data_IF_849008856037
#
_entry.id   IF_849008856037
#
_cell.length_a   1.000
_cell.length_b   1.000
_cell.length_c   1.000
_cell.angle_alpha   90.00
_cell.angle_beta   90.00
_cell.angle_gamma   90.00
#
_symmetry.space_group_name_H-M   'P 1'
#
loop_
_entity.id
_entity.type
_entity.pdbx_description
1 polymer ?
#
# COMPACT_ATOMS: atom_id res chain seq x y z
N UNK A 1 7.08 3.19 19.98
CA UNK A 1 8.13 4.50 19.63
C UNK A 1 8.04 5.51 20.44
N UNK A 2 8.68 5.72 21.36
CA UNK A 2 8.91 6.85 22.22
C UNK A 2 8.53 8.70 22.26
N UNK A 3 8.34 8.72 20.67
CA UNK A 3 8.34 9.71 19.84
C UNK A 3 6.50 9.77 19.57
N UNK A 4 5.90 8.47 19.23
CA UNK A 4 5.02 8.60 18.75
C UNK A 4 3.72 9.32 19.77
N UNK A 5 3.79 9.69 21.06
CA UNK A 5 2.46 9.98 22.08
C UNK A 5 3.17 11.45 21.95
N UNK A 6 4.39 12.11 21.51
CA UNK A 6 4.46 13.61 21.86
C UNK A 6 4.17 13.89 20.06
N UNK A 7 4.44 13.56 19.22
CA UNK A 7 4.41 14.24 17.56
C UNK A 7 2.62 13.95 17.66
N UNK A 8 1.88 12.77 18.01
CA UNK A 8 0.50 12.43 18.10
C UNK A 8 -0.21 12.61 16.22
N UNK A 9 0.15 12.71 14.76
CA UNK A 9 0.13 12.88 14.01
C UNK A 9 -1.48 12.58 13.72
N UNK A 10 -2.32 13.26 12.68
CA UNK A 10 -3.87 12.92 11.79
C UNK A 10 -3.45 11.63 11.57
N UNK A 11 -2.35 12.29 10.55
CA UNK A 11 -2.30 11.21 9.19
C UNK A 11 -0.66 11.03 8.77
N UNK A 12 -0.33 10.09 8.64
CA UNK A 12 0.63 9.30 8.03
C UNK A 12 0.81 9.08 6.16
N UNK A 13 1.92 9.96 5.69
CA UNK A 13 2.03 9.36 4.67
C UNK A 13 3.09 8.88 4.27
N UNK A 14 3.21 7.57 3.12
CA UNK A 14 4.55 7.04 2.97
C UNK A 14 4.98 7.00 1.45
N UNK A 15 6.44 7.44 1.15
CA UNK A 15 6.76 8.13 -0.28
C UNK A 15 8.18 7.09 0.18
N UNK A 16 8.53 6.70 -1.10
CA UNK A 16 9.42 5.64 -1.66
C UNK A 16 10.11 6.46 -2.18
N UNK A 17 11.38 6.16 -2.30
CA UNK A 17 12.78 6.71 -2.16
C UNK A 17 12.24 6.98 -4.53
N UNK A 18 12.69 7.89 -4.87
CA UNK A 18 12.14 7.73 -6.51
C UNK A 18 10.89 8.29 -6.71
N UNK A 19 9.54 8.26 -5.80
CA UNK A 19 8.42 8.72 -6.16
C UNK A 19 8.03 9.94 -5.75
N UNK A 20 7.82 11.12 -7.05
CA UNK A 20 7.53 12.65 -7.23
C UNK A 20 6.37 12.81 -7.12
N UNK A 21 5.59 13.06 -5.91
CA UNK A 21 4.25 13.49 -5.87
C UNK A 21 4.27 15.09 -6.64
N UNK A 22 3.17 15.06 -7.22
CA UNK A 22 2.65 15.97 -8.34
C UNK A 22 2.28 17.61 -7.06
N UNK A 23 2.45 18.63 -7.71
CA UNK A 23 2.46 19.70 -7.18
C UNK A 23 0.32 19.44 -6.36
N UNK A 24 -0.11 20.01 -5.47
CA UNK A 24 -1.21 19.60 -4.44
C UNK A 24 -1.61 18.18 -4.01
N UNK A 25 -0.67 16.85 -4.59
CA UNK A 25 -1.35 15.45 -4.56
C UNK A 25 -1.23 15.33 -3.36
N UNK A 26 -0.62 15.94 -2.11
CA UNK A 26 -0.48 15.32 -0.56
C UNK A 26 -1.67 16.14 -0.08
N UNK A 27 -1.79 17.27 -0.78
CA UNK A 27 -3.36 17.88 0.04
C UNK A 27 -4.45 17.15 -0.53
N UNK A 28 -4.91 15.99 -1.76
CA UNK A 28 -5.46 16.09 -2.21
C UNK A 28 -5.98 14.39 -1.32
N UNK A 29 -4.65 13.87 -0.86
CA UNK A 29 -4.74 12.81 -0.26
C UNK A 29 -5.44 12.96 1.45
N UNK A 30 -4.80 14.59 2.10
CA UNK A 30 -5.29 14.70 3.29
C UNK A 30 -6.92 15.02 3.10
N UNK A 31 -7.10 15.73 2.24
CA UNK A 31 -8.75 15.92 2.10
C UNK A 31 -9.66 14.70 1.39
N UNK A 32 -9.09 13.49 1.49
CA UNK A 32 -9.63 12.21 1.54
C UNK A 32 -10.19 11.80 2.84
N UNK A 33 -9.31 12.26 3.72
CA UNK A 33 -9.40 12.25 5.46
C UNK A 33 -10.01 13.36 6.06
N UNK A 34 -10.27 14.63 5.90
CA UNK A 34 -10.88 15.45 5.83
C UNK A 34 -12.39 15.47 5.90
N UNK A 35 -12.59 15.07 4.71
CA UNK A 35 -14.09 14.90 3.72
C UNK A 35 -15.02 13.70 4.22
N UNK A 36 -14.36 12.60 5.03
CA UNK A 36 -14.85 11.28 5.42
C UNK A 36 -13.77 10.80 6.93
N UNK A 37 -14.54 11.12 7.87
CA UNK A 37 -13.56 10.58 8.51
C UNK A 37 -13.71 9.03 9.28
N UNK A 38 -14.42 7.77 8.39
CA UNK A 38 -14.26 6.20 8.22
C UNK A 38 -13.14 6.24 6.99
N UNK A 39 -12.51 7.10 6.60
CA UNK A 39 -11.03 6.64 5.90
C UNK A 39 -10.43 6.56 6.47
N UNK A 40 -9.47 5.53 6.56
CA UNK A 40 -8.60 4.73 7.26
C UNK A 40 -7.38 4.85 6.69
N UNK A 41 -6.94 4.56 5.07
CA UNK A 41 -6.38 4.75 4.22
C UNK A 41 -7.02 5.00 3.14
N UNK A 42 -5.35 5.66 2.43
CA UNK A 42 -5.79 6.15 1.22
C UNK A 42 -4.67 6.28 0.21
N UNK A 43 -4.84 6.13 -1.17
CA UNK A 43 -3.77 6.03 -2.18
C UNK A 43 -3.85 6.42 -3.55
N UNK A 44 -2.96 7.59 -4.00
CA UNK A 44 -2.82 8.20 -5.32
C UNK A 44 -2.98 7.60 -6.86
N UNK A 45 -2.88 7.95 -8.03
CA UNK A 45 -2.82 8.00 -8.88
C UNK A 45 -1.18 7.64 -8.86
N UNK A 46 -0.22 6.44 -8.70
CA UNK A 46 0.99 6.51 -9.49
C UNK A 46 1.25 6.01 -10.92
N UNK A 47 1.91 7.05 -11.66
CA UNK A 47 2.37 6.96 -13.05
C UNK A 47 3.90 6.31 -13.44
N UNK A 48 4.36 6.41 -14.31
CA UNK A 48 5.74 6.01 -14.58
C UNK A 48 6.28 6.98 -14.90
N UNK A 49 7.55 7.28 -14.85
CA UNK A 49 8.37 8.45 -14.95
C UNK A 49 8.30 8.37 -16.61
N UNK A 50 7.91 9.31 -17.13
CA UNK A 50 8.40 9.23 -19.14
C UNK A 50 9.53 10.01 -19.50
N UNK A 51 10.48 10.47 -18.58
CA UNK A 51 11.64 11.38 -18.82
C UNK A 51 11.20 12.36 -19.48
N UNK A 52 12.24 13.28 -20.06
CA UNK A 52 12.21 14.57 -21.20
C UNK A 52 11.49 14.14 -22.50
N UNK A 53 10.66 14.38 -23.23
CA UNK A 53 9.92 14.09 -24.35
C UNK A 53 9.52 12.55 -24.50
N UNK A 54 9.37 12.12 -23.08
CA UNK A 54 8.82 10.81 -22.89
C UNK A 54 9.28 9.46 -23.82
N UNK A 55 11.12 10.26 -23.84
CA UNK A 55 11.87 9.10 -24.02
C UNK A 55 12.26 7.47 -23.82
N UNK A 56 11.80 7.88 -22.19
CA UNK A 56 11.43 6.63 -21.30
C UNK A 56 10.42 5.59 -21.95
N UNK A 57 9.20 5.93 -22.53
CA UNK A 57 8.30 5.13 -22.78
C UNK A 57 8.58 4.33 -24.50
N UNK A 58 10.14 5.21 -25.05
CA UNK A 58 10.57 3.99 -26.20
C UNK A 58 10.93 2.88 -25.64
N UNK A 59 11.34 2.41 -24.26
CA UNK A 59 11.77 1.09 -24.18
C UNK A 59 10.31 0.19 -23.84
N UNK A 60 10.15 -0.66 -24.48
CA UNK A 60 9.57 -1.59 -24.42
C UNK A 60 8.66 -2.18 -23.12
N UNK A 61 9.75 -2.24 -22.42
CA UNK A 61 9.57 -2.60 -20.57
C UNK A 61 8.75 -1.40 -20.09
N UNK A 62 8.87 -0.28 -20.28
CA UNK A 62 8.86 0.80 -19.81
C UNK A 62 7.14 1.29 -19.77
N UNK A 63 6.88 1.28 -21.20
CA UNK A 63 5.59 1.52 -22.17
C UNK A 63 4.80 0.32 -21.80
N UNK A 64 5.02 -1.20 -21.35
CA UNK A 64 4.28 -2.04 -20.60
C UNK A 64 4.46 -1.82 -19.09
N UNK A 65 5.04 -1.16 -18.25
CA UNK A 65 4.52 -0.91 -17.25
C UNK A 65 3.77 0.31 -16.83
N UNK A 66 3.93 1.15 -18.08
CA UNK A 66 3.42 2.13 -17.80
C UNK A 66 1.74 2.08 -18.19
N UNK A 67 1.70 1.09 -19.25
CA UNK A 67 0.18 0.90 -19.84
C UNK A 67 -0.60 -0.48 -18.25
N UNK A 68 0.00 -0.96 -17.90
CA UNK A 68 -0.38 -1.77 -16.48
C UNK A 68 -1.09 -0.71 -15.72
N UNK A 69 -0.06 -0.08 -15.08
CA UNK A 69 -0.31 1.04 -14.03
C UNK A 69 -1.63 1.94 -14.58
N UNK A 70 -1.30 2.39 -16.03
CA UNK A 70 -2.74 3.08 -16.19
C UNK A 70 -4.05 2.33 -16.23
N UNK A 71 -4.17 1.13 -16.34
CA UNK A 71 -5.26 0.01 -16.70
C UNK A 71 -6.02 -0.72 -15.01
N UNK A 72 -4.78 -0.50 -14.19
CA UNK A 72 -4.85 -0.35 -12.44
C UNK A 72 -5.46 0.66 -12.18
N UNK A 73 -5.25 1.83 -12.55
CA UNK A 73 -5.86 3.28 -11.84
C UNK A 73 -6.70 3.52 -12.55
N UNK A 74 -7.33 2.99 -13.69
CA UNK A 74 -8.53 3.00 -14.37
C UNK A 74 -9.48 2.68 -14.01
N UNK A 75 -9.45 0.54 -13.97
CA UNK A 75 -10.38 -0.15 -13.78
C UNK A 75 -10.40 -0.70 -12.26
N UNK A 76 -9.38 -1.05 -11.90
CA UNK A 76 -9.30 -1.91 -10.38
C UNK A 76 -8.94 -0.97 -9.56
N UNK A 77 -8.73 0.13 -8.98
CA UNK A 77 -8.48 0.81 -7.99
C UNK A 77 -9.74 2.10 -7.71
N UNK A 78 -10.28 2.04 -8.76
CA UNK A 78 -11.90 3.22 -8.88
C UNK A 78 -12.76 1.90 -8.09
N UNK A 79 -12.89 0.73 -8.74
CA UNK A 79 -13.77 -0.59 -8.74
C UNK A 79 -13.63 -1.17 -7.43
N UNK A 80 -12.54 -1.43 -6.72
CA UNK A 80 -12.15 -1.69 -5.47
C UNK A 80 -12.12 -0.58 -4.27
N UNK A 81 -12.03 0.64 -4.60
CA UNK A 81 -12.40 1.89 -3.44
C UNK A 81 -13.79 2.45 -3.51
N UNK A 82 -14.94 1.86 -4.34
CA UNK A 82 -16.02 1.98 -4.46
C UNK A 82 -16.83 0.93 -3.62
N UNK A 83 -16.14 -0.47 -3.55
CA UNK A 83 -16.52 -1.11 -2.07
C UNK A 83 -15.69 -0.61 -0.84
N UNK A 84 -15.21 0.13 -0.98
CA UNK A 84 -14.47 0.15 0.36
C UNK A 84 -12.91 -0.20 0.83
N UNK A 85 -12.69 -1.17 -0.08
CA UNK A 85 -11.37 -2.09 0.11
C UNK A 85 -10.36 -2.16 -0.86
N UNK A 86 -9.21 -1.45 -0.51
CA UNK A 86 -8.91 -1.13 -1.84
C UNK A 86 -7.50 -2.71 -1.61
N UNK A 87 -6.88 -3.56 -2.35
CA UNK A 87 -6.55 -4.93 -1.75
C UNK A 87 -4.76 -4.50 -1.73
N UNK A 88 -4.45 -3.31 -2.58
CA UNK A 88 -2.80 -2.72 -2.09
C UNK A 88 -3.05 -1.28 -1.91
N UNK A 89 -2.65 -0.54 -1.07
CA UNK A 89 -2.01 0.59 -1.18
C UNK A 89 -0.62 1.03 -1.26
N UNK A 90 -0.09 1.25 -2.56
CA UNK A 90 1.10 1.38 -2.62
C UNK A 90 2.09 1.99 -1.72
N UNK A 91 3.13 1.39 -0.89
CA UNK A 91 3.91 2.28 -0.26
C UNK A 91 4.69 3.40 -0.82
N UNK A 92 4.58 3.46 -2.61
CA UNK A 92 5.19 4.43 -3.35
C UNK A 92 4.34 5.98 -2.61
N UNK A 93 3.05 5.61 -2.89
CA UNK A 93 2.17 6.67 -2.88
C UNK A 93 0.92 6.57 -2.09
N UNK A 94 1.01 6.39 -0.78
CA UNK A 94 -0.38 5.84 -0.03
C UNK A 94 -0.15 7.69 1.35
N UNK A 95 -1.29 7.00 2.27
CA UNK A 95 -1.74 7.79 3.23
C UNK A 95 -2.83 6.84 3.83
N UNK A 96 -2.68 7.04 5.42
CA UNK A 96 -3.24 6.58 6.63
C UNK A 96 -3.61 7.38 7.21
N UNK A 97 -4.69 7.12 8.10
CA UNK A 97 -5.11 7.89 9.52
C UNK A 97 -4.68 7.31 10.49
N UNK A 98 -3.64 7.83 11.36
CA UNK A 98 -2.62 7.40 12.33
C UNK A 98 -3.89 6.55 13.62
N UNK A 99 -4.65 7.00 14.20
CA UNK A 99 -5.66 6.15 14.63
C UNK A 99 -6.20 5.26 14.25
N UNK A 100 -6.36 4.76 12.81
CA UNK A 100 -6.76 3.61 12.45
C UNK A 100 -5.57 2.49 12.48
N UNK A 101 -3.73 3.38 12.11
CA UNK A 101 -2.75 2.39 12.63
C UNK A 101 -2.86 1.55 13.38
N UNK A 102 -2.94 2.66 14.73
CA UNK A 102 -2.73 2.54 16.10
C UNK A 102 -2.89 0.71 16.75
N UNK A 103 -2.05 -0.43 17.42
CA UNK A 103 -2.66 -0.95 17.70
C UNK A 103 -3.48 -0.95 18.91
N UNK A 104 -4.28 -2.39 18.97
CA UNK A 104 -4.78 -2.41 20.80
C UNK A 104 -4.50 -2.16 22.28
N UNK A 105 -4.73 -2.01 23.03
CA UNK A 105 -4.18 -1.84 24.09
C UNK A 105 -3.29 -3.08 24.79
N UNK A 106 -3.79 -4.50 23.60
CA UNK A 106 -2.19 -5.80 24.41
C UNK A 106 -1.57 -5.64 22.74
N UNK A 107 -1.30 -4.77 22.31
CA UNK A 107 0.00 -4.32 21.44
C UNK A 107 -0.47 -5.41 19.82
N UNK A 108 -1.54 -5.67 19.63
CA UNK A 108 -2.02 -6.41 18.62
C UNK A 108 -2.83 -5.08 17.75
N UNK A 109 -2.77 -5.37 16.21
CA UNK A 109 -3.10 -4.54 14.85
C UNK A 109 -2.06 -4.33 14.18
N UNK A 110 -2.60 -3.14 12.74
CA UNK A 110 -2.33 -2.91 11.43
C UNK A 110 -0.63 -2.43 11.83
N UNK A 111 -0.43 -1.51 12.67
CA UNK A 111 0.88 -1.51 12.93
C UNK A 111 1.59 -2.30 13.26
N UNK A 112 1.63 -3.09 14.45
CA UNK A 112 2.32 -4.88 15.02
C UNK A 112 2.48 -5.66 13.61
N UNK A 113 1.29 -6.01 12.66
CA UNK A 113 1.42 -7.04 11.66
C UNK A 113 2.21 -6.43 10.53
N UNK A 114 1.83 -4.81 10.55
CA UNK A 114 3.19 -4.10 9.12
C UNK A 114 4.72 -4.66 9.50
N UNK A 115 5.13 -3.94 11.08
CA UNK A 115 6.36 -4.09 11.36
C UNK A 115 6.89 -5.81 11.76
N UNK A 116 5.95 -6.71 11.61
CA UNK A 116 6.14 -8.08 11.90
C UNK A 116 7.63 -8.54 11.03
N UNK A 117 7.34 -7.93 9.49
CA UNK A 117 7.97 -8.32 8.35
C UNK A 117 9.44 -8.09 8.71
N UNK A 118 9.74 -6.77 8.90
CA UNK A 118 11.10 -6.50 9.54
C UNK A 118 11.67 -7.71 10.30
N UNK A 119 10.80 -7.59 11.70
CA UNK A 119 11.36 -8.20 12.56
C UNK A 119 11.93 -10.14 12.56
N UNK A 120 11.34 -10.13 10.84
CA UNK A 120 11.09 -11.72 10.32
C UNK A 120 12.56 -11.76 9.88
N UNK A 121 12.99 -10.91 9.17
CA UNK A 121 14.01 -10.57 8.07
C UNK A 121 15.31 -10.32 8.36
N UNK A 122 15.18 -9.88 9.95
CA UNK A 122 16.30 -9.20 10.85
C UNK A 122 16.65 -10.07 11.61
N UNK A 123 16.25 -11.14 12.12
CA UNK A 123 16.94 -12.43 13.24
C UNK A 123 16.63 -13.98 12.82
N UNK A 124 17.73 -14.43 13.72
CA UNK A 124 17.19 -15.59 13.28
C UNK A 124 16.50 -16.56 13.48
N UNK A 125 15.10 -16.58 13.29
CA UNK A 125 14.27 -17.56 13.86
C UNK A 125 14.07 -18.21 12.66
N UNK A 126 13.46 -19.65 12.34
CA UNK A 126 12.79 -20.60 11.79
C UNK A 126 11.32 -19.82 11.44
N UNK A 127 11.30 -18.73 10.56
CA UNK A 127 10.27 -18.44 10.20
C UNK A 127 9.41 -19.24 8.98
N UNK A 128 8.46 -19.69 9.06
CA UNK A 128 7.55 -20.41 8.77
C UNK A 128 7.64 -19.96 7.14
N UNK A 129 8.28 -20.69 6.29
CA UNK A 129 8.25 -20.57 4.31
C UNK A 129 6.84 -19.66 4.32
N UNK A 130 5.46 -19.80 4.66
CA UNK A 130 4.05 -19.24 4.36
C UNK A 130 4.24 -18.17 4.88
N UNK A 131 4.75 -17.75 6.27
CA UNK A 131 4.87 -16.18 6.61
C UNK A 131 5.74 -15.60 6.11
N UNK A 132 7.10 -16.15 5.83
CA UNK A 132 8.23 -14.90 5.38
C UNK A 132 7.60 -14.76 3.83
N UNK A 133 7.03 -15.75 2.97
CA UNK A 133 6.67 -15.13 1.93
C UNK A 133 5.14 -13.99 2.08
N UNK A 134 4.21 -14.13 2.81
CA UNK A 134 3.37 -13.52 3.03
C UNK A 134 3.64 -11.69 3.45
N UNK A 135 5.10 -11.78 4.41
CA UNK A 135 5.72 -10.47 4.72
C UNK A 135 6.54 -9.71 3.61
N UNK A 136 6.40 -10.32 1.78
CA UNK A 136 7.06 -9.75 1.00
C UNK A 136 6.15 -8.55 0.35
N UNK A 137 4.76 -8.55 0.84
CA UNK A 137 3.75 -7.92 0.45
C UNK A 137 3.15 -7.02 1.49
N UNK A 138 3.67 -6.86 2.59
CA UNK A 138 3.08 -5.74 3.97
C UNK A 138 2.19 -4.52 3.80
N UNK A 139 2.08 -4.19 2.87
CA UNK A 139 1.12 -3.40 2.46
C UNK A 139 0.03 -3.86 2.10
N UNK A 140 -0.18 -5.05 1.26
CA UNK A 140 -1.55 -5.53 1.57
C UNK A 140 -1.92 -6.44 2.86
N UNK A 141 -1.16 -6.49 3.82
CA UNK A 141 -1.57 -7.27 4.99
C UNK A 141 -1.81 -5.72 5.72
N UNK A 142 -1.20 -4.71 5.82
CA UNK A 142 -1.63 -3.58 6.60
C UNK A 142 -3.13 -3.33 5.85
N UNK A 143 -3.20 -3.05 4.73
CA UNK A 143 -4.46 -3.20 4.07
C UNK A 143 -5.77 -3.81 5.17
N UNK A 144 -5.59 -5.18 4.84
CA UNK A 144 -6.22 -6.56 5.45
C UNK A 144 -6.51 -6.30 6.80
N UNK A 145 -5.63 -5.88 7.57
CA UNK A 145 -5.75 -5.21 9.36
C UNK A 145 -6.25 -4.51 9.43
N UNK A 146 -6.13 -3.36 8.48
CA UNK A 146 -6.71 -2.04 8.63
C UNK A 146 -8.49 -2.30 8.54
N UNK A 147 -9.33 -3.17 7.73
CA UNK A 147 -10.82 -3.49 7.05
C UNK A 147 -11.27 -4.20 8.28
N UNK A 148 -10.37 -5.45 8.47
CA UNK A 148 -10.95 -6.35 9.61
C UNK A 148 -10.43 -5.70 11.33
N UNK A 149 -10.07 -4.42 11.48
CA UNK A 149 -9.97 -3.58 13.04
C UNK A 149 -11.62 -4.23 13.15
N UNK A 150 -11.19 -4.62 14.78
CA UNK A 150 -12.28 -4.76 15.62
C UNK A 150 -12.96 -3.28 16.31
N UNK A 151 -14.05 -3.25 16.39
CA UNK A 151 -14.98 -2.15 16.93
C UNK A 151 -14.18 -1.08 15.76
N UNK A 152 -14.15 -1.19 14.48
CA UNK A 152 -13.92 0.27 13.40
C UNK A 152 -14.29 -0.34 12.09
N UNK A 153 -14.83 0.87 11.42
CA UNK A 153 -15.59 0.42 10.05
C UNK A 153 -14.71 1.36 9.31
N UNK A 154 -13.30 0.91 9.05
CA UNK A 154 -12.35 1.60 7.85
C UNK A 154 -12.29 1.83 7.08
N UNK A 155 -13.02 2.50 6.03
CA UNK A 155 -12.54 2.17 4.43
C UNK A 155 -11.43 2.73 3.41
N UNK A 156 -10.89 2.35 2.84
CA UNK A 156 -9.96 1.99 1.67
C UNK A 156 -10.02 3.12 0.73
N UNK A 157 -9.41 4.35 0.33
CA UNK A 157 -9.85 5.05 -0.78
C UNK A 157 -8.98 5.23 -1.79
N UNK A 158 -9.02 5.37 -3.38
CA UNK A 158 -8.50 5.90 -4.68
C UNK A 158 -8.78 7.45 -4.63
N UNK A 159 -7.48 8.20 -4.93
CA UNK A 159 -7.60 9.56 -4.77
C UNK A 159 -6.87 9.90 -6.57
N UNK A 160 -7.76 10.01 -7.50
CA UNK A 160 -7.41 10.16 -8.52
C UNK A 160 -6.46 11.28 -8.85
N UNK A 161 -7.43 12.43 -8.39
CA UNK A 161 -6.17 13.94 -8.09
C UNK A 161 -4.64 14.11 -7.74
N UNK A 162 -4.46 13.24 -6.60
CA UNK A 162 -3.48 12.76 -5.97
C UNK A 162 -2.58 12.00 -6.64
N UNK A 163 -1.35 12.67 -7.41
CA UNK A 163 -0.53 11.72 -8.73
C UNK A 163 0.68 12.11 -8.02
N UNK A 164 1.48 11.09 -8.26
CA UNK A 164 2.90 10.70 -8.51
C UNK A 164 3.34 10.07 -9.36
N UNK A 165 4.90 10.60 -9.97
CA UNK A 165 5.47 9.64 -10.69
C UNK A 165 6.57 8.82 -10.35
N UNK A 166 6.86 7.87 -9.87
CA UNK A 166 7.30 6.60 -10.56
C UNK A 166 8.52 6.10 -11.19
N UNK A 167 9.52 6.03 -11.06
CA UNK A 167 10.62 5.20 -11.35
C UNK A 167 10.33 3.40 -11.40
N UNK A 168 10.73 3.27 -12.42
CA UNK A 168 10.26 1.67 -12.97
C UNK A 168 11.57 0.59 -13.77
N UNK A 169 11.60 -0.49 -13.24
CA UNK A 169 12.29 -1.61 -14.17
C UNK A 169 12.74 -0.93 -15.72
N UNK A 170 13.94 -0.90 -15.96
CA UNK A 170 14.11 -0.92 -17.46
C UNK A 170 15.05 -1.99 -17.88
N UNK A 171 15.54 -2.83 -17.11
CA UNK A 171 16.17 -3.83 -17.68
C UNK A 171 14.95 -5.03 -17.19
N UNK A 172 15.45 -6.46 -18.15
CA UNK A 172 14.47 -7.57 -17.72
C UNK A 172 14.19 -8.53 -16.72
N UNK A 173 15.61 -8.22 -15.82
CA UNK A 173 16.57 -9.08 -14.78
C UNK A 173 15.70 -8.21 -13.54
N UNK A 174 15.89 -6.88 -13.62
CA UNK A 174 15.15 -6.13 -12.25
C UNK A 174 13.52 -6.21 -12.27
N UNK A 175 13.04 -6.55 -13.62
CA UNK A 175 11.64 -6.49 -13.40
C UNK A 175 11.21 -8.04 -13.05
N UNK A 176 11.88 -8.83 -13.42
CA UNK A 176 11.89 -10.22 -12.90
C UNK A 176 11.75 -10.29 -11.62
N UNK A 177 13.15 -9.81 -11.14
CA UNK A 177 13.29 -9.76 -9.54
C UNK A 177 11.94 -8.93 -8.93
N UNK A 178 11.74 -8.04 -9.39
CA UNK A 178 10.35 -6.75 -8.69
C UNK A 178 9.21 -8.02 -8.37
N UNK A 179 8.59 -8.31 -9.90
CA UNK A 179 7.79 -9.49 -10.21
C UNK A 179 7.30 -10.33 -9.39
N UNK A 180 8.35 -11.00 -9.36
CA UNK A 180 8.96 -12.23 -8.29
C UNK A 180 8.28 -11.90 -6.58
N UNK A 181 8.94 -11.17 -5.68
CA UNK A 181 8.39 -10.77 -4.47
C UNK A 181 7.03 -10.39 -4.90
N UNK A 182 6.57 -9.27 -5.91
CA UNK A 182 5.23 -9.28 -6.07
C UNK A 182 4.12 -10.51 -5.89
N UNK A 183 4.57 -11.05 -6.64
CA UNK A 183 3.24 -12.17 -7.26
C UNK A 183 3.24 -13.30 -5.96
N UNK A 184 4.38 -13.71 -5.33
CA UNK A 184 4.27 -14.40 -4.29
C UNK A 184 3.50 -13.45 -2.92
N UNK A 185 4.21 -12.67 -2.76
CA UNK A 185 3.31 -12.11 -1.38
C UNK A 185 2.10 -11.44 -1.75
N UNK A 186 2.00 -11.64 -2.60
CA UNK A 186 0.28 -11.67 -3.16
C UNK A 186 -0.70 -12.50 -3.26
N UNK A 187 0.19 -13.37 -3.59
CA UNK A 187 -1.06 -15.04 -3.47
C UNK A 187 -0.63 -15.49 -2.37
N UNK A 188 0.71 -15.35 -1.20
CA UNK A 188 0.29 -15.93 -0.01
C UNK A 188 -0.80 -14.98 0.61
N UNK A 189 -0.36 -13.49 0.57
CA UNK A 189 -1.48 -12.22 1.63
C UNK A 189 -3.17 -12.80 0.62
N UNK A 190 -3.22 -13.33 -0.24
CA UNK A 190 -4.80 -13.71 -0.89
C UNK A 190 -5.51 -15.28 0.14
N UNK A 191 -4.34 -16.05 0.25
CA UNK A 191 -4.37 -16.97 0.62
C UNK A 191 -4.45 -16.64 2.54
N UNK A 192 -3.57 -15.53 3.03
CA UNK A 192 -3.95 -15.33 4.40
C UNK A 192 -5.87 -14.41 4.16
N UNK A 193 -5.84 -13.77 3.55
CA UNK A 193 -7.20 -13.51 3.77
C UNK A 193 -8.53 -14.33 3.47
N UNK A 194 -8.45 -15.26 2.55
CA UNK A 194 -9.73 -16.52 2.95
C UNK A 194 -9.51 -17.14 3.76
N UNK A 195 -8.18 -17.36 4.61
CA UNK A 195 -8.35 -18.28 5.39
C UNK A 195 -8.83 -17.05 6.90
N UNK A 196 -8.51 -16.06 6.72
CA UNK A 196 -9.05 -14.98 7.76
C UNK A 196 -10.56 -14.17 7.15
N UNK A 197 -11.01 -14.68 6.60
CA UNK A 197 -12.47 -14.39 5.88
C UNK A 197 -13.21 -13.88 7.29
N UNK A 198 -13.65 -14.91 8.27
CA UNK A 198 -14.32 -14.49 8.94
C UNK A 198 -13.85 -13.68 9.98
N UNK A 199 -12.91 -13.02 9.81
CA UNK A 199 -13.19 -11.75 10.71
C UNK A 199 -13.37 -10.81 10.36
N UNK A 200 -14.45 -10.43 9.16
CA UNK A 200 -14.91 -9.62 8.32
C UNK A 200 -16.53 -9.26 9.43
N UNK A 201 -16.52 -10.42 9.48
CA UNK A 201 -18.22 -10.56 10.60
C UNK A 201 -17.95 -10.20 11.98
N UNK A 202 -16.82 -9.78 12.24
CA UNK A 202 -17.10 -9.53 13.66
C UNK A 202 -16.91 -8.20 14.07
#
# INVERSE_FOLDING_TARGET
NALSPLLNPRICILLDVGTMPKPHSIYHLWRAFDSDPNVGGACGEIVVQKGKLWHELLNPLVAAQHFEYKMSNILDKPMESAFGYISVLPGAFSAYRYTALQNDPMGHGPLHSYLKGETMHGGKHDADIFSSNMYLAEDRILCWELVTKRDSAWLLRFVKRAQAETDVPTHVAELISQRRRWLNGSFFAAIHSIIKFGRIYR
#
